data_IF_597708921934
#
_entry.id   IF_597708921934
#
_cell.length_a   1.000
_cell.length_b   1.000
_cell.length_c   1.000
_cell.angle_alpha   90.00
_cell.angle_beta   90.00
_cell.angle_gamma   90.00
#
_symmetry.space_group_name_H-M   'P 1'
#
loop_
_entity.id
_entity.type
_entity.pdbx_description
1 polymer ?
#
# COMPACT_ATOMS: atom_id res chain seq x y z
N UNK A 1 6.52 -16.88 -32.39
CA UNK A 1 7.60 -17.72 -31.75
C UNK A 1 7.77 -17.56 -30.78
N UNK A 2 7.37 -18.20 -29.63
CA UNK A 2 7.51 -17.67 -28.30
C UNK A 2 8.94 -18.23 -27.26
N UNK A 3 9.97 -17.08 -27.26
CA UNK A 3 11.16 -17.19 -26.99
C UNK A 3 11.25 -17.26 -25.13
N UNK A 4 11.31 -18.14 -24.75
CA UNK A 4 11.13 -18.78 -23.15
C UNK A 4 12.67 -17.89 -22.63
N UNK A 5 12.51 -17.01 -21.92
CA UNK A 5 13.80 -16.19 -21.97
C UNK A 5 14.00 -16.59 -19.95
N UNK A 6 15.03 -17.05 -20.23
CA UNK A 6 15.47 -17.26 -18.41
C UNK A 6 15.58 -16.29 -17.73
N UNK A 7 15.32 -15.73 -17.00
CA UNK A 7 15.65 -14.36 -16.08
C UNK A 7 16.49 -14.91 -15.05
N UNK A 8 17.43 -14.26 -14.54
CA UNK A 8 18.34 -13.97 -13.28
C UNK A 8 17.61 -13.19 -11.68
N UNK A 9 17.51 -13.62 -10.81
CA UNK A 9 17.27 -12.90 -9.49
C UNK A 9 18.24 -12.27 -8.93
N UNK A 10 18.66 -11.36 -8.26
CA UNK A 10 19.54 -10.52 -7.76
C UNK A 10 19.49 -11.43 -6.35
N UNK A 11 20.18 -11.42 -5.40
CA UNK A 11 19.89 -11.20 -4.00
C UNK A 11 18.93 -11.12 -2.90
N UNK A 12 18.21 -10.51 -3.73
CA UNK A 12 16.62 -9.82 -2.88
C UNK A 12 15.44 -10.63 -3.46
N UNK A 13 15.68 -11.01 -4.30
CA UNK A 13 15.10 -12.05 -5.24
C UNK A 13 14.01 -10.95 -6.07
N UNK A 14 14.87 -10.03 -6.64
CA UNK A 14 14.07 -9.02 -7.70
C UNK A 14 14.40 -9.43 -9.01
N UNK A 15 13.94 -9.60 -9.94
CA UNK A 15 13.49 -9.70 -11.66
C UNK A 15 13.50 -8.20 -12.26
N UNK A 16 14.88 -8.82 -13.09
CA UNK A 16 14.98 -7.49 -14.04
C UNK A 16 13.70 -7.68 -15.54
N UNK A 17 12.87 -6.70 -15.46
CA UNK A 17 12.11 -6.93 -16.57
C UNK A 17 12.44 -6.72 -18.03
N UNK A 18 12.47 -7.54 -19.47
CA UNK A 18 12.54 -7.11 -20.51
C UNK A 18 12.10 -5.85 -20.88
N UNK A 19 12.96 -4.69 -22.03
CA UNK A 19 12.92 -3.26 -22.56
C UNK A 19 11.58 -3.46 -22.52
N UNK A 20 10.40 -4.30 -23.42
CA UNK A 20 8.97 -4.07 -23.70
C UNK A 20 8.14 -3.47 -22.52
N UNK A 21 8.38 -3.87 -21.74
CA UNK A 21 8.10 -4.02 -20.56
C UNK A 21 8.40 -2.41 -19.31
N UNK A 22 9.42 -1.88 -19.92
CA UNK A 22 10.18 -0.84 -18.90
C UNK A 22 9.02 0.81 -19.30
N UNK A 23 7.45 0.89 -19.79
CA UNK A 23 7.24 2.02 -19.87
C UNK A 23 5.81 1.79 -18.76
N UNK A 24 5.83 0.42 -18.24
CA UNK A 24 4.69 0.39 -17.22
C UNK A 24 5.16 0.23 -16.09
N UNK A 25 4.82 1.17 -15.06
CA UNK A 25 5.35 1.61 -13.86
C UNK A 25 5.33 0.77 -12.63
N UNK A 26 3.59 -0.13 -12.33
CA UNK A 26 3.21 -1.14 -11.88
C UNK A 26 2.52 -2.17 -12.14
N UNK A 27 2.82 -3.63 -11.79
CA UNK A 27 2.29 -4.58 -12.39
C UNK A 27 1.76 -5.47 -11.44
N UNK A 28 0.71 -5.98 -11.70
CA UNK A 28 -0.28 -7.77 -10.45
C UNK A 28 0.36 -7.92 -10.78
N UNK A 29 0.56 -9.21 -9.70
CA UNK A 29 1.10 -10.49 -9.81
C UNK A 29 0.60 -11.08 -9.14
N UNK A 30 0.60 -12.74 -9.96
CA UNK A 30 -0.41 -13.81 -9.48
C UNK A 30 0.21 -14.89 -9.62
N UNK A 31 0.14 -15.65 -8.44
CA UNK A 31 0.63 -17.03 -8.57
C UNK A 31 -0.22 -17.99 -9.27
N UNK A 32 -0.32 -18.53 -10.38
CA UNK A 32 -1.10 -19.04 -11.46
C UNK A 32 -0.05 -20.80 -11.43
N UNK A 33 -0.60 -21.93 -11.05
CA UNK A 33 0.01 -23.29 -11.09
C UNK A 33 1.58 -23.38 -11.06
N UNK A 34 1.88 -22.63 -10.54
CA UNK A 34 3.36 -22.13 -10.27
C UNK A 34 4.42 -21.26 -11.11
N UNK A 35 3.60 -20.47 -11.93
CA UNK A 35 4.14 -19.79 -12.55
C UNK A 35 3.78 -17.90 -11.92
N UNK A 36 4.89 -17.48 -11.71
CA UNK A 36 4.07 -16.00 -11.84
C UNK A 36 3.85 -15.03 -12.94
N UNK A 37 2.72 -14.77 -12.60
CA UNK A 37 1.95 -13.82 -14.14
C UNK A 37 1.76 -12.40 -13.80
N UNK A 38 2.09 -11.78 -14.04
CA UNK A 38 2.44 -10.36 -14.11
C UNK A 38 1.44 -9.24 -15.29
N UNK A 39 0.16 -8.58 -14.65
CA UNK A 39 -0.54 -8.14 -15.08
C UNK A 39 -0.31 -6.84 -15.09
N UNK A 40 -0.18 -5.04 -16.02
CA UNK A 40 0.21 -4.22 -16.60
C UNK A 40 -0.75 -2.96 -15.46
N UNK A 41 -0.77 -2.27 -14.62
CA UNK A 41 -1.95 -1.93 -14.00
C UNK A 41 -1.94 -0.39 -14.46
N UNK A 42 -3.09 -0.82 -15.39
CA UNK A 42 -3.40 0.55 -16.42
C UNK A 42 -3.88 1.78 -15.29
N UNK A 43 -4.59 1.29 -14.38
CA UNK A 43 -5.33 2.22 -13.44
C UNK A 43 -4.98 1.68 -12.04
N UNK A 44 -4.20 2.53 -11.32
CA UNK A 44 -4.07 2.40 -9.39
C UNK A 44 -5.77 2.62 -9.03
N UNK A 45 -5.86 1.91 -8.81
CA UNK A 45 -7.47 1.98 -8.11
C UNK A 45 -7.59 2.31 -6.68
N UNK A 46 -7.43 3.97 -6.85
CA UNK A 46 -7.10 4.31 -5.57
C UNK A 46 -8.19 3.44 -4.53
N UNK A 47 -8.94 3.20 -4.46
CA UNK A 47 -10.14 2.32 -3.75
C UNK A 47 -10.52 0.84 -4.76
N UNK A 48 -9.77 -0.18 -4.11
CA UNK A 48 -10.30 -1.42 -4.61
C UNK A 48 -11.77 -1.89 -4.29
N UNK A 49 -12.53 -2.68 -5.64
CA UNK A 49 -14.12 -2.75 -5.15
C UNK A 49 -13.92 -3.84 -4.17
N UNK A 50 -14.40 -3.47 -3.10
CA UNK A 50 -14.60 -4.40 -2.10
C UNK A 50 -15.90 -5.03 -1.90
N UNK A 51 -16.24 -5.33 -2.73
CA UNK A 51 -17.64 -5.89 -3.13
C UNK A 51 -17.49 -7.56 -2.67
N UNK A 52 -16.38 -7.77 -3.05
CA UNK A 52 -16.44 -9.64 -3.20
C UNK A 52 -15.28 -9.60 -1.99
N UNK A 53 -14.88 -8.42 -0.96
CA UNK A 53 -14.17 -9.13 0.27
C UNK A 53 -15.25 -9.51 1.30
N UNK A 54 -15.42 -10.67 2.25
CA UNK A 54 -16.27 -10.96 3.28
C UNK A 54 -15.92 -9.30 4.34
N UNK A 55 -17.42 -9.12 4.46
CA UNK A 55 -17.50 -7.87 6.12
C UNK A 55 -17.13 -9.03 7.06
N UNK A 56 -15.75 -9.32 7.36
CA UNK A 56 -15.25 -9.68 8.36
C UNK A 56 -15.35 -8.41 8.94
N UNK A 57 -16.92 -8.20 10.42
CA UNK A 57 -17.20 -7.81 11.18
C UNK A 57 -16.15 -7.32 12.09
N UNK A 58 -15.56 -5.89 11.63
CA UNK A 58 -14.33 -5.44 12.20
C UNK A 58 -14.92 -5.31 13.84
N UNK A 59 -14.17 -5.75 14.53
CA UNK A 59 -13.56 -5.93 15.63
C UNK A 59 -14.33 -4.58 16.60
N UNK A 60 -15.49 -4.77 17.29
CA UNK A 60 -16.24 -3.57 17.79
C UNK A 60 -15.13 -2.71 18.35
N UNK A 61 -14.25 -2.80 18.93
CA UNK A 61 -13.47 -2.23 19.56
C UNK A 61 -12.59 -1.35 18.79
N UNK A 62 -12.21 -1.61 17.59
CA UNK A 62 -10.96 -0.89 16.43
C UNK A 62 -12.53 -0.26 16.31
N UNK A 63 -13.76 -0.26 15.91
CA UNK A 63 -14.67 0.65 15.24
C UNK A 63 -14.81 1.86 16.43
N UNK A 64 -14.68 1.43 17.61
CA UNK A 64 -14.94 2.64 18.50
C UNK A 64 -13.73 3.39 18.50
N UNK A 65 -12.44 3.23 18.56
CA UNK A 65 -11.13 3.57 18.28
C UNK A 65 -11.04 4.16 16.98
N UNK A 66 -11.75 3.69 15.85
CA UNK A 66 -11.68 4.44 14.67
C UNK A 66 -12.49 5.69 14.37
N UNK A 67 -13.55 5.56 15.42
CA UNK A 67 -14.75 6.17 15.66
C UNK A 67 -14.48 7.65 16.69
N UNK A 68 -13.66 7.18 17.42
CA UNK A 68 -13.21 8.48 17.99
C UNK A 68 -11.78 9.31 17.72
N UNK A 69 -10.75 8.71 16.64
CA UNK A 69 -10.16 9.59 16.13
C UNK A 69 -10.83 9.77 15.00
N UNK A 70 -11.80 9.32 14.05
CA UNK A 70 -12.49 10.24 13.06
C UNK A 70 -13.05 11.20 13.34
N UNK A 71 -13.64 11.44 15.16
CA UNK A 71 -14.62 12.29 15.30
C UNK A 71 -13.72 13.68 15.93
N UNK A 72 -12.39 12.70 16.17
CA UNK A 72 -11.36 14.51 17.31
C UNK A 72 -11.19 15.59 16.46
N UNK A 73 -12.16 16.42 16.55
CA UNK A 73 -11.86 17.97 15.97
C UNK A 73 -10.89 18.59 16.85
N UNK A 74 -9.93 18.25 17.61
CA UNK A 74 -8.74 18.98 18.24
C UNK A 74 -8.10 19.18 16.56
N UNK A 75 -7.46 20.40 16.84
CA UNK A 75 -6.44 20.91 15.68
C UNK A 75 -5.24 20.80 16.09
N UNK A 76 -4.62 19.73 15.02
CA UNK A 76 -3.59 19.60 15.18
C UNK A 76 -2.01 20.37 15.55
N UNK A 77 -1.08 20.00 15.95
CA UNK A 77 0.07 20.76 16.68
C UNK A 77 0.67 21.66 15.32
N UNK A 78 0.85 22.97 15.13
CA UNK A 78 1.67 23.41 14.53
C UNK A 78 2.40 23.74 14.79
N UNK A 79 3.59 23.52 14.32
CA UNK A 79 5.32 24.03 14.80
C UNK A 79 6.38 23.84 13.48
N UNK A 80 7.33 25.00 13.95
CA UNK A 80 8.38 25.10 12.95
C UNK A 80 9.43 23.98 12.82
N UNK A 81 9.71 23.23 14.12
CA UNK A 81 10.66 22.38 14.24
C UNK A 81 10.08 21.39 15.18
N UNK A 82 10.61 20.00 14.45
CA UNK A 82 10.27 18.99 15.91
C UNK A 82 10.46 19.10 17.64
N UNK A 83 11.41 19.77 17.84
CA UNK A 83 11.58 20.44 19.39
C UNK A 83 10.15 21.36 19.79
N UNK A 84 9.98 22.32 19.15
CA UNK A 84 8.59 22.95 19.17
C UNK A 84 7.38 21.75 19.40
N UNK A 85 7.03 21.37 18.22
CA UNK A 85 6.04 20.55 18.30
C UNK A 85 6.01 19.80 19.47
N UNK A 86 7.02 19.12 20.64
CA UNK A 86 7.28 18.24 21.49
C UNK A 86 7.10 19.13 22.52
N UNK A 87 7.45 20.81 22.83
CA UNK A 87 7.01 21.31 23.92
C UNK A 87 5.94 21.46 23.80
N UNK A 88 4.68 22.10 22.57
CA UNK A 88 3.32 22.35 22.10
C UNK A 88 2.60 21.10 23.02
N UNK A 89 3.20 19.92 23.03
CA UNK A 89 2.39 18.47 23.02
C UNK A 89 2.70 18.56 24.67
N UNK A 90 3.78 18.65 24.86
CA UNK A 90 3.77 18.65 26.89
C UNK A 90 2.97 19.44 27.41
N UNK A 91 2.60 21.03 27.05
CA UNK A 91 2.10 21.68 27.43
C UNK A 91 -0.06 21.50 27.18
N UNK A 92 0.16 20.61 26.28
CA UNK A 92 -1.49 20.21 25.89
C UNK A 92 -2.12 18.94 26.89
N UNK A 93 -0.88 18.44 27.24
CA UNK A 93 -1.51 17.12 28.53
C UNK A 93 -1.25 17.42 29.78
#
# INVERSE_FOLDING_TARGET
MDSTTILKTDSRGRITLPSEFKNESLFECINDNGCLVLYPVQTVRKFPKMDDLPITTLNTKWQQEEKEINEDMRYGIIAKTPKAAQEKLRKRS
#
